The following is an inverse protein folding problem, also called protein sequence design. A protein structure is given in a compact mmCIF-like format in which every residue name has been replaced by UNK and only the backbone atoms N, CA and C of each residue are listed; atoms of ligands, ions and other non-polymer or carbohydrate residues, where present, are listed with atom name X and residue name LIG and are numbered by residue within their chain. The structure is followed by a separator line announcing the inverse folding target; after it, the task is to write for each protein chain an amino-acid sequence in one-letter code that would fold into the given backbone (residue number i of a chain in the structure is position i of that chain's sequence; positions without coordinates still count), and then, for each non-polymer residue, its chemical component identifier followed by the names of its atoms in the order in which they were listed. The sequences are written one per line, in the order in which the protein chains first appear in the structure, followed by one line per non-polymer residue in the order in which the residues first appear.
data_IF_946237085681
#
_entry.id   IF_946237085681
#
_cell.length_a   1.000
_cell.length_b   1.000
_cell.length_c   1.000
_cell.angle_alpha   90.00
_cell.angle_beta   90.00
_cell.angle_gamma   90.00
#
_symmetry.space_group_name_H-M   'P 1'
#
loop_
_entity.id
_entity.type
_entity.pdbx_description
1 polymer ?
#
# COMPACT_ATOMS: atom_id res chain seq x y z
N UNK A 1 -21.38 -17.44 -13.89
CA UNK A 1 -20.42 -18.56 -12.97
C UNK A 1 -20.47 -17.31 -12.37
N UNK A 2 -20.90 -17.52 -10.41
CA UNK A 2 -20.31 -16.83 -9.62
C UNK A 2 -18.99 -17.43 -8.74
N UNK A 3 -17.98 -16.89 -8.95
CA UNK A 3 -16.16 -17.69 -8.36
C UNK A 3 -16.31 -17.03 -6.85
N UNK A 4 -17.32 -17.82 -6.10
CA UNK A 4 -16.82 -17.27 -4.66
C UNK A 4 -15.35 -17.18 -4.49
N UNK A 5 -14.65 -16.25 -4.08
CA UNK A 5 -13.07 -16.51 -3.25
C UNK A 5 -13.70 -16.80 -2.31
N UNK A 6 -12.72 -18.42 -1.72
CA UNK A 6 -12.97 -18.00 0.17
C UNK A 6 -12.21 -16.45 0.62
N UNK A 7 -12.93 -16.53 1.62
CA UNK A 7 -12.23 -16.01 2.75
C UNK A 7 -10.95 -16.08 3.22
N UNK A 8 -9.78 -15.57 2.11
CA UNK A 8 -8.39 -15.63 2.98
C UNK A 8 -8.27 -14.91 4.62
N UNK A 9 -8.52 -15.63 5.68
CA UNK A 9 -8.25 -15.16 6.53
C UNK A 9 -7.52 -14.30 7.15
N UNK A 10 -6.47 -14.38 6.84
CA UNK A 10 -4.87 -13.59 7.36
C UNK A 10 -3.87 -13.84 6.35
N UNK A 11 -3.73 -12.98 4.98
CA UNK A 11 -2.73 -13.42 3.91
C UNK A 11 -1.61 -12.44 4.66
N UNK A 12 0.07 -13.28 5.27
CA UNK A 12 0.82 -12.65 5.27
C UNK A 12 1.48 -11.87 4.11
N UNK A 13 0.87 -10.98 3.96
CA UNK A 13 1.50 -9.59 2.79
C UNK A 13 2.50 -8.92 3.22
N UNK A 14 3.59 -9.10 2.48
CA UNK A 14 4.78 -7.92 2.87
C UNK A 14 4.10 -6.73 1.88
N UNK A 15 4.07 -5.16 2.71
CA UNK A 15 3.50 -4.39 2.79
C UNK A 15 4.86 -3.10 2.97
N UNK A 16 5.52 -2.62 2.22
CA UNK A 16 6.64 -1.79 2.61
C UNK A 16 5.72 -0.36 2.16
N UNK A 17 5.74 0.68 3.51
CA UNK A 17 5.35 1.70 3.01
C UNK A 17 6.47 2.89 2.23
N UNK A 18 6.41 3.46 1.15
CA UNK A 18 6.89 3.99 0.40
C UNK A 18 7.12 5.57 1.20
N UNK A 19 8.81 6.19 0.84
CA UNK A 19 8.17 7.29 0.99
C UNK A 19 7.38 8.28 0.63
N UNK A 20 7.49 9.21 1.54
CA UNK A 20 6.72 10.46 1.21
C UNK A 20 6.93 11.62 0.13
N UNK A 21 6.33 11.90 -0.68
CA UNK A 21 6.50 13.02 -1.49
C UNK A 21 6.38 14.29 -0.49
N UNK A 22 7.55 15.18 -1.18
CA UNK A 22 7.51 16.68 -0.29
C UNK A 22 6.57 17.63 0.05
N UNK A 23 5.72 17.24 -0.72
CA UNK A 23 4.27 17.98 -0.57
C UNK A 23 3.20 17.25 0.59
N UNK A 24 3.31 15.61 0.90
CA UNK A 24 2.50 15.12 1.42
C UNK A 24 3.37 15.14 3.18
N UNK A 25 4.50 15.37 3.05
CA UNK A 25 5.76 15.64 4.35
C UNK A 25 5.08 16.91 4.89
N UNK A 26 5.21 18.19 3.79
CA UNK A 26 4.23 19.41 4.13
C UNK A 26 2.58 19.51 4.65
N UNK A 27 1.81 18.25 4.24
CA UNK A 27 0.62 18.27 4.54
C UNK A 27 0.73 17.57 5.38
N UNK A 28 1.48 16.99 6.23
CA UNK A 28 1.41 16.31 7.93
C UNK A 28 1.76 17.04 8.70
N UNK A 29 2.54 17.82 8.38
CA UNK A 29 3.14 19.04 9.08
C UNK A 29 1.97 20.32 9.58
N UNK A 30 1.32 20.09 8.37
CA UNK A 30 0.42 21.62 8.28
C UNK A 30 -1.03 21.25 9.05
N UNK A 31 -1.32 20.01 8.67
CA UNK A 31 -2.78 19.34 9.10
C UNK A 31 -2.61 17.87 10.13
N UNK A 32 -1.46 17.12 10.27
CA UNK A 32 -1.14 16.11 11.43
C UNK A 32 -1.78 14.51 10.62
N UNK A 33 -2.21 15.06 9.42
CA UNK A 33 -2.93 13.25 8.17
C UNK A 33 -2.32 13.54 7.54
N UNK A 34 -2.50 12.83 6.07
CA UNK A 34 -1.89 12.21 5.24
C UNK A 34 -3.40 11.56 4.17
N UNK A 35 -3.74 11.96 3.72
CA UNK A 35 -5.01 11.51 2.66
C UNK A 35 -4.48 9.96 1.71
N UNK A 36 -3.29 10.40 1.30
CA UNK A 36 -3.11 9.35 0.22
C UNK A 36 -1.81 9.00 0.96
N UNK A 37 -1.23 7.12 1.07
CA UNK A 37 -0.28 6.93 1.42
C UNK A 37 0.27 5.55 0.23
N UNK A 38 1.64 5.48 -0.35
CA UNK A 38 1.73 4.66 -1.12
C UNK A 38 2.53 3.29 -0.51
N UNK A 39 2.28 1.99 -0.95
CA UNK A 39 2.81 0.87 -0.57
C UNK A 39 3.29 0.09 -1.58
N UNK A 40 4.77 -0.52 -1.73
CA UNK A 40 5.15 -1.38 -2.26
C UNK A 40 5.08 -2.90 -1.72
N UNK A 41 4.51 -3.74 -2.90
CA UNK A 41 4.08 -4.83 -2.45
C UNK A 41 4.51 -5.95 -3.42
N UNK A 42 3.87 -6.97 -3.12
CA UNK A 42 4.64 -7.98 -4.28
C UNK A 42 2.88 -8.55 -5.25
N UNK A 43 3.28 -8.59 -6.17
CA UNK A 43 2.94 -8.46 -8.12
C UNK A 43 1.61 -9.32 -7.73
N UNK A 44 1.42 -10.73 -6.76
CA UNK A 44 0.48 -11.52 -6.38
C UNK A 44 -0.59 -10.98 -5.78
N UNK A 45 -0.33 -9.64 -5.16
CA UNK A 45 -1.80 -8.94 -4.13
C UNK A 45 -2.57 -8.53 -4.99
N UNK A 46 -4.13 -8.42 -4.50
CA UNK A 46 -5.63 -8.27 -4.76
C UNK A 46 -5.75 -7.29 -4.35
N UNK A 47 -6.40 -5.98 -4.30
CA UNK A 47 -6.88 -4.81 -3.87
C UNK A 47 -7.58 -5.08 -2.99
N UNK A 48 -8.21 -5.77 -3.03
CA UNK A 48 -9.34 -6.22 -1.79
C UNK A 48 -8.66 -7.03 -0.48
N UNK A 49 -7.28 -7.98 -1.01
CA UNK A 49 -6.33 -8.19 0.27
C UNK A 49 -5.72 -7.08 0.52
N UNK A 50 -5.31 -6.31 0.05
CA UNK A 50 -4.12 -4.81 0.53
C UNK A 50 -5.40 -4.24 1.59
N UNK A 51 -6.72 -4.13 0.78
CA UNK A 51 -7.73 -3.29 2.00
C UNK A 51 -8.31 -4.12 3.20
N UNK A 52 -8.20 -5.40 3.53
CA UNK A 52 -8.59 -6.06 4.14
C UNK A 52 -7.52 -6.37 5.13
N UNK A 53 -6.06 -6.45 4.30
CA UNK A 53 -5.22 -6.91 5.41
C UNK A 53 -5.09 -5.34 6.30
N UNK A 54 -5.20 -3.97 5.65
CA UNK A 54 -4.60 -3.02 6.70
C UNK A 54 -5.74 -2.26 7.28
N UNK A 55 -6.67 -3.17 7.11
CA UNK A 55 -8.24 -2.77 7.37
C UNK A 55 -7.93 -3.54 9.28
N UNK A 56 -7.74 -5.25 9.18
CA UNK A 56 -7.26 -5.84 9.73
C UNK A 56 -6.48 -5.51 10.62
N UNK A 57 -5.09 -5.67 10.30
CA UNK A 57 -3.75 -5.60 11.01
C UNK A 57 -3.07 -4.38 11.41
N UNK A 58 -4.06 -3.46 10.72
CA UNK A 58 -3.20 -1.72 11.16
C UNK A 58 -4.28 -1.00 11.61
N UNK A 59 -5.71 -1.55 11.62
CA UNK A 59 -6.96 -0.79 11.73
C UNK A 59 -7.08 -0.01 11.46
N UNK A 60 -6.76 0.43 10.42
CA UNK A 60 -6.40 1.83 9.00
C UNK A 60 -7.73 1.75 8.92
N UNK A 61 -8.21 3.04 8.50
CA UNK A 61 -9.69 3.43 7.65
C UNK A 61 -10.05 3.57 6.27
N UNK A 62 -9.59 2.15 5.48
CA UNK A 62 -9.25 2.41 4.01
C UNK A 62 -10.60 2.68 3.23
N UNK A 63 -10.68 4.02 2.27
CA UNK A 63 -11.42 4.71 1.33
C UNK A 63 -11.70 3.56 0.06
N UNK A 64 -10.02 3.84 -0.60
CA UNK A 64 -9.78 3.28 -1.88
C UNK A 64 -8.46 2.31 -2.15
N UNK A 65 -8.23 1.51 -2.81
CA UNK A 65 -6.81 1.08 -3.28
C UNK A 65 -7.18 0.92 -4.74
N UNK A 66 -5.94 1.42 -5.30
CA UNK A 66 -5.42 1.80 -6.65
C UNK A 66 -4.05 1.30 -6.87
N UNK A 67 -3.94 0.19 -7.64
CA UNK A 67 -2.85 -0.56 -7.74
C UNK A 67 -1.80 -0.42 -8.97
N UNK A 68 -0.89 -0.37 -9.39
CA UNK A 68 0.04 -0.32 -10.81
C UNK A 68 1.30 -1.51 -10.47
N UNK A 69 1.28 -2.46 -11.79
CA UNK A 69 2.40 -3.34 -11.15
C UNK A 69 3.87 -2.39 -11.95
N UNK A 70 5.01 -2.96 -11.36
CA UNK A 70 5.76 -2.37 -12.09
C UNK A 70 6.99 -3.73 -12.10
N UNK A 71 7.81 -3.59 -13.47
CA UNK A 71 8.72 -4.70 -13.89
C UNK A 71 9.82 -3.57 -12.75
N UNK A 72 10.84 -4.67 -12.54
CA UNK A 72 11.73 -4.58 -11.45
C UNK A 72 12.55 -4.15 -12.62
N UNK A 73 14.08 -3.34 -12.26
CA UNK A 73 14.83 -2.51 -12.93
C UNK A 73 16.13 -3.65 -13.47
N UNK A 74 16.11 -3.63 -14.61
CA UNK A 74 17.55 -4.28 -15.81
C UNK A 74 17.99 -3.88 -14.98
N UNK A 75 19.55 -4.22 -14.42
CA UNK A 75 20.76 -3.54 -13.87
C UNK A 75 22.30 -4.66 -14.76
N UNK A 76 23.08 -3.90 -15.13
CA UNK A 76 24.65 -4.86 -15.48
C UNK A 76 25.31 -5.00 -14.26
N UNK A 77 25.96 -6.34 -14.44
CA UNK A 77 26.95 -6.93 -13.40
C UNK A 77 28.14 -7.45 -14.14
N UNK A 78 29.13 -7.26 -13.37
CA UNK A 78 30.34 -8.29 -14.00
C UNK A 78 30.32 -9.26 -15.05
N UNK A 79 29.25 -10.42 -13.93
CA UNK A 79 28.93 -11.38 -14.38
C UNK A 79 27.74 -11.52 -14.81
N UNK A 80 27.31 -10.32 -15.68
CA UNK A 80 25.82 -10.75 -16.16
C UNK A 80 25.08 -9.22 -15.80
N UNK A 81 23.82 -9.87 -16.78
CA UNK A 81 22.47 -8.94 -16.41
C UNK A 81 21.51 -9.34 -15.53
N UNK A 82 21.15 -8.71 -14.44
CA UNK A 82 20.72 -8.72 -13.24
C UNK A 82 19.05 -7.89 -13.68
N UNK A 83 18.07 -8.93 -13.04
CA UNK A 83 17.11 -7.84 -12.61
C UNK A 83 16.08 -7.72 -11.41
N UNK A 84 16.01 -6.75 -10.47
CA UNK A 84 15.41 -6.20 -9.52
C UNK A 84 13.90 -7.17 -9.24
N UNK A 85 13.61 -7.15 -8.22
CA UNK A 85 12.33 -7.65 -7.74
C UNK A 85 11.19 -7.33 -8.63
N UNK A 86 10.43 -7.85 -9.74
CA UNK A 86 8.84 -7.07 -9.53
C UNK A 86 8.22 -6.74 -8.30
N UNK A 87 7.59 -5.70 -8.73
CA UNK A 87 6.66 -5.52 -7.16
C UNK A 87 4.98 -4.65 -8.07
N UNK A 88 4.41 -4.41 -6.76
CA UNK A 88 3.29 -3.83 -7.08
C UNK A 88 3.16 -2.16 -5.92
N UNK A 89 2.39 -1.27 -7.05
CA UNK A 89 2.55 -0.25 -6.01
C UNK A 89 1.39 -0.17 -5.97
N UNK A 90 0.87 0.24 -4.27
CA UNK A 90 -0.69 0.12 -3.90
C UNK A 90 -1.08 1.91 -3.66
N UNK A 91 -1.56 2.66 -4.12
CA UNK A 91 -2.04 3.77 -3.23
C UNK A 91 -3.16 3.79 -3.00
N UNK A 92 -3.63 4.32 -1.53
CA UNK A 92 -4.48 3.67 -0.38
C UNK A 92 -4.73 5.39 -0.06
N UNK A 93 -6.13 5.41 -0.60
CA UNK A 93 -6.72 6.41 0.32
C UNK A 93 -7.05 6.22 1.86
N UNK A 94 -7.20 6.65 2.32
CA UNK A 94 -7.43 6.60 4.17
C UNK A 94 -8.68 7.73 4.33
N UNK A 95 -9.49 7.37 5.17
CA UNK A 95 -10.28 8.44 5.20
C UNK A 95 -9.89 9.76 6.45
N UNK A 96 -10.19 11.16 6.06
CA UNK A 96 -9.80 11.91 7.39
C UNK A 96 -10.27 11.54 8.50
N UNK A 97 -9.38 11.74 9.65
CA UNK A 97 -10.07 11.58 11.13
C UNK A 97 -10.73 12.21 11.28
N UNK A 98 -11.62 11.21 11.94
CA UNK A 98 -12.94 12.03 12.42
C UNK A 98 -12.56 12.61 14.13
N UNK A 99 -13.07 14.11 13.64
CA UNK A 99 -12.63 15.50 14.63
C UNK A 99 -13.14 14.99 16.10
N UNK A 100 -13.98 13.76 16.50
CA UNK A 100 -14.49 13.12 17.96
C UNK A 100 -12.98 11.95 18.35
N UNK A 101 -12.38 11.77 17.60
CA UNK A 101 -10.88 10.67 17.98
C UNK A 101 -9.69 10.75 18.69
N UNK A 102 -9.38 12.63 18.42
CA UNK A 102 -8.23 13.14 19.34
C UNK A 102 -7.95 12.64 20.13
N UNK A 103 -7.18 11.77 20.56
CA UNK A 103 -6.72 11.30 22.08
C UNK A 103 -6.63 12.56 22.27
N UNK A 104 -6.87 12.80 23.52
CA UNK A 104 -6.27 14.16 24.44
C UNK A 104 -5.32 13.74 25.26
#
# INVERSE_FOLDING_TARGET
MSWKRLPTYLANLRLRLMPFNEAQQKAYEETGHVQQIAFKTTPRAGKIEIKRFLERVYGLNVVAVRTVNYEGKRKRRKQGFFQESDYKKAYVTLKPPDRKSSPA
#
